data_IF_344672049946
#
_entry.id   IF_344672049946
#
_cell.length_a   1.000
_cell.length_b   1.000
_cell.length_c   1.000
_cell.angle_alpha   90.00
_cell.angle_beta   90.00
_cell.angle_gamma   90.00
#
_symmetry.space_group_name_H-M   'P 1'
#
loop_
_entity.id
_entity.type
_entity.pdbx_description
1 polymer ?
#
# COMPACT_ATOMS: atom_id res chain seq x y z
N UNK A 1 -66.34 25.86 56.33
CA UNK A 1 -65.02 25.09 56.48
C UNK A 1 -65.60 23.45 56.30
N UNK A 2 -65.44 23.02 55.35
CA UNK A 2 -65.60 21.36 54.93
C UNK A 2 -64.27 20.37 54.15
N UNK A 3 -64.08 20.08 55.47
CA UNK A 3 -62.37 19.06 55.17
C UNK A 3 -63.17 18.10 54.18
N UNK A 4 -63.26 17.69 53.49
CA UNK A 4 -63.69 16.04 53.02
C UNK A 4 -62.21 15.18 53.16
N UNK A 5 -62.33 13.80 53.73
CA UNK A 5 -61.36 12.89 53.88
C UNK A 5 -60.58 12.51 52.66
N UNK A 6 -59.28 12.20 52.83
CA UNK A 6 -58.83 11.73 52.32
C UNK A 6 -58.18 10.47 52.48
N UNK A 7 -59.21 9.93 51.29
CA UNK A 7 -59.13 8.49 51.68
C UNK A 7 -57.74 7.76 50.94
N UNK A 8 -56.98 6.76 51.97
CA UNK A 8 -56.01 6.69 51.79
C UNK A 8 -55.11 5.26 50.77
N UNK A 9 -56.82 4.66 49.87
CA UNK A 9 -56.70 3.63 48.73
C UNK A 9 -56.53 3.54 47.42
N UNK A 10 -56.14 4.23 46.61
CA UNK A 10 -56.12 4.43 45.61
C UNK A 10 -55.23 3.53 44.58
N UNK A 11 -55.15 2.33 44.64
CA UNK A 11 -53.95 1.48 44.16
C UNK A 11 -53.78 1.81 42.75
N UNK A 12 -54.40 2.30 41.72
CA UNK A 12 -54.08 3.06 40.51
C UNK A 12 -53.33 3.75 40.40
N UNK A 13 -52.78 4.75 41.69
CA UNK A 13 -51.74 5.38 41.11
C UNK A 13 -50.34 5.39 41.54
N UNK A 14 -50.91 4.26 42.46
CA UNK A 14 -49.34 3.14 43.06
C UNK A 14 -48.79 2.22 41.40
N UNK A 15 -50.25 1.98 40.81
CA UNK A 15 -49.24 1.37 39.15
C UNK A 15 -49.14 2.92 38.15
N UNK A 16 -49.55 3.13 38.45
CA UNK A 16 -49.39 4.17 37.50
C UNK A 16 -47.85 4.88 37.38
N UNK A 17 -47.23 5.14 38.69
CA UNK A 17 -46.21 5.53 39.39
C UNK A 17 -44.78 4.44 38.54
N UNK A 18 -45.28 3.10 39.06
CA UNK A 18 -44.66 1.95 38.59
C UNK A 18 -44.32 1.66 36.93
N UNK A 19 -45.41 1.92 36.42
CA UNK A 19 -45.75 2.34 34.67
C UNK A 19 -44.69 2.78 34.24
N UNK A 20 -44.45 4.42 34.84
CA UNK A 20 -44.18 5.56 34.17
C UNK A 20 -42.37 4.93 34.54
N UNK A 21 -41.93 4.61 36.19
CA UNK A 21 -40.70 4.00 36.14
C UNK A 21 -39.98 3.01 35.04
N UNK A 22 -40.84 2.12 34.97
CA UNK A 22 -40.07 1.27 34.19
C UNK A 22 -40.10 1.66 32.96
N UNK A 23 -40.99 2.61 32.49
CA UNK A 23 -40.73 3.20 30.96
C UNK A 23 -39.78 4.35 30.84
N UNK A 24 -39.57 4.98 31.69
CA UNK A 24 -38.01 5.62 31.76
C UNK A 24 -36.75 4.75 31.90
N UNK A 25 -36.82 3.81 32.59
CA UNK A 25 -35.43 2.73 32.77
C UNK A 25 -35.51 2.38 31.30
N UNK A 26 -36.42 1.55 30.87
CA UNK A 26 -36.62 1.36 29.27
C UNK A 26 -35.73 2.19 28.24
N UNK A 27 -36.10 3.12 28.57
CA UNK A 27 -35.55 4.41 27.02
C UNK A 27 -34.30 4.88 28.10
N UNK A 28 -33.68 5.02 28.98
CA UNK A 28 -32.56 4.97 29.74
C UNK A 28 -31.74 3.70 29.19
N UNK A 29 -31.81 2.75 29.24
CA UNK A 29 -30.89 2.05 28.39
C UNK A 29 -31.09 1.96 26.85
N UNK A 30 -32.39 2.00 26.15
CA UNK A 30 -32.08 2.18 24.88
C UNK A 30 -31.54 3.34 24.19
N UNK A 31 -31.11 4.76 25.08
CA UNK A 31 -30.41 5.74 24.33
C UNK A 31 -29.10 5.21 24.84
N UNK A 32 -28.46 4.66 25.76
CA UNK A 32 -27.31 4.28 26.24
C UNK A 32 -26.67 3.27 25.04
N UNK A 33 -27.50 2.46 24.65
CA UNK A 33 -27.12 0.93 23.56
C UNK A 33 -27.23 1.94 21.97
N UNK A 34 -27.81 2.84 21.73
CA UNK A 34 -27.89 3.76 20.63
C UNK A 34 -26.47 4.47 20.67
N UNK A 35 -26.33 5.19 21.56
CA UNK A 35 -24.93 5.94 22.37
C UNK A 35 -23.65 4.94 21.90
N UNK A 36 -23.89 3.79 22.96
CA UNK A 36 -22.85 3.01 22.46
C UNK A 36 -22.49 2.04 21.03
N UNK A 37 -23.93 1.62 20.10
CA UNK A 37 -23.62 1.59 19.01
C UNK A 37 -23.25 2.44 17.83
N UNK A 38 -23.14 4.02 18.41
CA UNK A 38 -22.81 5.11 17.37
C UNK A 38 -21.58 4.91 17.66
N UNK A 39 -20.67 5.02 18.63
CA UNK A 39 -19.81 5.23 19.12
C UNK A 39 -18.97 4.13 18.59
N UNK A 40 -19.10 2.85 18.63
CA UNK A 40 -18.85 1.72 17.93
C UNK A 40 -18.70 1.99 16.15
N UNK A 41 -19.62 2.51 15.69
CA UNK A 41 -19.67 2.91 13.94
C UNK A 41 -18.81 3.69 13.38
N UNK A 42 -18.69 4.89 14.49
CA UNK A 42 -17.95 5.87 14.58
C UNK A 42 -16.20 5.31 14.48
N UNK A 43 -15.87 4.72 14.95
CA UNK A 43 -14.78 3.75 15.49
C UNK A 43 -14.27 2.90 14.39
N UNK A 44 -15.18 2.38 13.62
CA UNK A 44 -14.99 1.32 12.69
C UNK A 44 -15.05 2.57 11.35
N UNK A 45 -15.56 3.64 11.06
CA UNK A 45 -15.64 4.63 10.12
C UNK A 45 -13.64 4.74 10.20
N UNK A 46 -13.55 5.26 11.81
CA UNK A 46 -12.39 6.28 11.82
C UNK A 46 -11.42 5.21 11.39
N UNK A 47 -11.26 4.09 11.67
CA UNK A 47 -10.01 3.00 10.68
C UNK A 47 -9.98 2.50 9.47
N UNK A 48 -11.66 2.81 8.80
CA UNK A 48 -11.36 2.52 7.34
C UNK A 48 -10.76 3.61 6.55
N UNK A 49 -11.47 5.13 7.23
CA UNK A 49 -10.86 6.08 6.31
C UNK A 49 -9.16 6.23 5.78
N UNK A 50 -7.77 6.05 7.08
CA UNK A 50 -7.16 5.74 6.60
C UNK A 50 -6.30 4.59 5.78
N UNK A 51 -7.03 3.72 5.81
CA UNK A 51 -7.06 3.07 4.71
C UNK A 51 -7.84 2.63 3.40
N UNK A 52 -8.87 3.39 3.49
CA UNK A 52 -8.85 4.14 1.71
C UNK A 52 -8.25 4.87 1.38
N UNK A 53 -7.35 6.27 2.01
CA UNK A 53 -6.73 6.81 1.78
C UNK A 53 -5.05 6.09 1.01
N UNK A 54 -5.03 5.54 1.96
CA UNK A 54 -3.63 4.78 2.07
C UNK A 54 -3.32 3.88 0.02
N UNK A 55 -4.53 2.99 0.17
CA UNK A 55 -5.24 2.44 -1.08
C UNK A 55 -5.77 3.66 -2.02
N UNK A 56 -5.55 4.96 -1.66
CA UNK A 56 -5.86 5.77 -2.79
C UNK A 56 -4.91 6.90 -3.37
N UNK A 57 -3.57 6.56 -2.64
CA UNK A 57 -2.29 7.35 -2.56
C UNK A 57 -1.60 6.46 -3.81
N UNK A 58 -1.84 5.31 -3.11
CA UNK A 58 -0.64 3.92 -4.25
C UNK A 58 -1.29 3.74 -5.98
N UNK A 59 -3.04 4.17 -5.67
CA UNK A 59 -3.33 3.85 -6.81
C UNK A 59 -2.77 4.86 -8.28
N UNK A 60 -2.81 5.89 -7.56
CA UNK A 60 -2.29 6.91 -8.28
C UNK A 60 -0.87 7.48 -8.28
N UNK A 61 -0.39 6.77 -7.57
CA UNK A 61 1.25 6.83 -7.53
C UNK A 61 1.67 5.92 -8.66
N UNK A 62 0.98 4.88 -8.72
CA UNK A 62 1.14 3.55 -9.42
C UNK A 62 1.00 3.68 -10.95
N UNK A 63 0.26 4.79 -11.46
CA UNK A 63 0.67 5.15 -13.10
C UNK A 63 1.61 5.46 -13.19
N UNK A 64 2.63 4.49 -12.95
CA UNK A 64 4.24 4.06 -13.75
C UNK A 64 4.19 4.87 -15.16
N UNK A 65 4.74 6.06 -15.48
CA UNK A 65 4.90 6.36 -16.92
C UNK A 65 5.57 5.06 -17.48
N UNK A 66 4.64 5.09 -18.99
CA UNK A 66 5.01 3.94 -19.83
C UNK A 66 6.31 4.44 -20.52
N UNK A 67 6.99 5.47 -20.52
CA UNK A 67 8.15 6.20 -20.83
C UNK A 67 9.21 5.41 -19.99
N UNK A 68 8.98 5.36 -18.53
CA UNK A 68 10.30 4.79 -17.40
C UNK A 68 9.93 3.07 -17.77
N UNK A 69 9.35 2.89 -17.89
CA UNK A 69 9.16 1.12 -17.64
C UNK A 69 9.75 0.53 -19.11
N UNK A 70 9.56 1.62 -20.40
CA UNK A 70 10.43 1.02 -21.43
C UNK A 70 11.81 1.21 -21.03
N UNK A 71 12.19 2.72 -20.35
CA UNK A 71 13.52 2.71 -20.25
C UNK A 71 14.12 1.72 -18.91
N UNK A 72 13.75 1.05 -18.58
CA UNK A 72 13.87 0.18 -17.76
C UNK A 72 14.14 -1.49 -18.48
N UNK A 73 13.12 -1.23 -18.55
CA UNK A 73 13.49 -2.80 -19.99
C UNK A 73 14.83 -2.93 -20.83
N UNK A 74 14.61 -1.56 -21.25
CA UNK A 74 15.82 -1.55 -22.59
C UNK A 74 17.44 -1.39 -21.36
N UNK A 75 17.72 -0.86 -20.17
CA UNK A 75 18.48 -0.99 -19.50
C UNK A 75 19.20 -2.32 -18.74
N UNK A 76 17.60 -2.92 -18.59
CA UNK A 76 17.71 -4.92 -17.75
C UNK A 76 18.14 -5.65 -19.11
N UNK A 77 18.00 -5.48 -20.63
CA UNK A 77 18.15 -5.81 -21.65
C UNK A 77 19.96 -5.80 -21.49
N UNK A 78 20.45 -4.27 -21.88
CA UNK A 78 21.82 -3.64 -21.74
C UNK A 78 22.47 -4.95 -20.52
N UNK A 79 22.25 -4.87 -19.44
CA UNK A 79 22.97 -5.33 -18.24
C UNK A 79 22.99 -7.16 -18.31
N UNK A 80 21.97 -7.39 -18.96
CA UNK A 80 21.96 -9.05 -18.84
C UNK A 80 22.76 -8.96 -20.60
N UNK A 81 22.88 -8.43 -21.43
CA UNK A 81 23.89 -8.99 -22.62
C UNK A 81 24.83 -8.52 -22.30
N UNK A 82 25.56 -7.40 -21.46
CA UNK A 82 26.89 -7.44 -20.84
C UNK A 82 27.26 -8.93 -19.68
N UNK A 83 26.35 -9.36 -19.13
CA UNK A 83 26.52 -10.09 -18.37
C UNK A 83 26.78 -11.74 -19.04
N UNK A 84 25.95 -11.75 -20.59
CA UNK A 84 26.55 -12.68 -20.94
C UNK A 84 27.70 -13.12 -21.89
N UNK A 85 28.04 -11.55 -22.67
CA UNK A 85 29.58 -11.58 -23.22
C UNK A 85 30.72 -10.57 -22.51
N UNK A 86 30.57 -10.37 -21.62
CA UNK A 86 32.13 -9.77 -20.69
C UNK A 86 32.70 -10.56 -20.68
N UNK A 87 32.27 -11.95 -20.16
CA UNK A 87 33.24 -13.52 -19.51
C UNK A 87 33.71 -13.89 -20.73
N UNK A 88 33.09 -13.77 -22.31
CA UNK A 88 33.59 -13.84 -23.04
C UNK A 88 35.04 -13.13 -24.16
N UNK A 89 34.39 -11.38 -23.78
CA UNK A 89 35.67 -11.05 -24.19
C UNK A 89 36.75 -10.43 -23.39
N UNK A 90 36.67 -11.15 -21.42
CA UNK A 90 37.54 -11.39 -20.54
C UNK A 90 38.81 -11.93 -21.20
N UNK A 91 38.19 -13.66 -22.21
CA UNK A 91 39.09 -14.59 -22.40
C UNK A 91 39.51 -14.10 -23.49
N UNK A 92 38.75 -13.54 -24.62
CA UNK A 92 39.16 -13.11 -26.06
C UNK A 92 40.71 -12.05 -25.57
N UNK A 93 40.36 -11.31 -24.71
CA UNK A 93 41.27 -10.44 -24.11
C UNK A 93 42.63 -11.19 -23.48
N UNK A 94 42.69 -12.24 -22.63
CA UNK A 94 43.75 -12.88 -22.13
C UNK A 94 44.55 -13.71 -22.94
N UNK A 95 43.70 -14.48 -24.36
CA UNK A 95 44.05 -15.22 -24.96
C UNK A 95 45.01 -14.46 -26.06
N UNK A 96 44.78 -13.02 -26.24
CA UNK A 96 45.54 -11.95 -27.03
C UNK A 96 46.54 -11.49 -26.65
N UNK A 97 46.58 -11.48 -25.24
CA UNK A 97 47.74 -11.21 -24.74
C UNK A 97 47.67 -11.94 -23.56
N UNK A 98 48.50 -13.15 -23.92
CA UNK A 98 49.14 -14.56 -23.17
C UNK A 98 50.45 -13.78 -22.11
N UNK A 99 50.03 -13.32 -20.69
CA UNK A 99 50.85 -13.04 -19.93
C UNK A 99 50.66 -11.44 -19.27
N UNK A 100 49.86 -11.41 -19.62
CA UNK A 100 49.31 -9.38 -18.95
C UNK A 100 48.30 -9.96 -17.90
N UNK A 101 48.64 -9.62 -16.56
CA UNK A 101 48.06 -9.66 -15.10
C UNK A 101 46.69 -9.64 -15.35
N UNK A 102 45.46 -10.27 -14.62
CA UNK A 102 44.17 -10.14 -14.72
C UNK A 102 43.94 -8.38 -13.85
N UNK A 103 44.57 -7.88 -13.20
CA UNK A 103 44.11 -6.10 -13.10
C UNK A 103 44.38 -5.65 -14.07
N UNK A 104 45.40 -5.68 -15.53
CA UNK A 104 45.41 -4.91 -16.74
C UNK A 104 44.48 -5.52 -17.75
N UNK A 105 43.66 -7.14 -17.96
CA UNK A 105 42.60 -7.28 -18.37
C UNK A 105 41.55 -6.31 -17.88
N UNK A 106 41.27 -6.61 -16.51
CA UNK A 106 40.18 -5.68 -15.71
C UNK A 106 40.23 -4.04 -16.20
N UNK A 107 41.30 -3.51 -16.52
CA UNK A 107 41.18 -2.20 -16.71
C UNK A 107 41.27 -2.09 -17.93
N UNK A 108 41.80 -2.83 -18.81
CA UNK A 108 41.21 -2.71 -20.61
C UNK A 108 39.87 -3.43 -20.60
N UNK A 109 39.49 -4.19 -20.29
CA UNK A 109 37.62 -4.31 -19.95
C UNK A 109 36.98 -3.46 -19.74
N UNK A 110 37.46 -2.52 -18.92
CA UNK A 110 36.43 -1.53 -18.24
C UNK A 110 36.88 -0.41 -19.46
N UNK A 111 37.75 -0.10 -19.41
CA UNK A 111 38.26 1.02 -21.12
C UNK A 111 36.80 0.64 -22.30
N UNK A 112 37.12 -0.78 -22.44
CA UNK A 112 36.40 -1.46 -23.71
C UNK A 112 35.12 -1.43 -23.42
N UNK A 113 34.40 -1.31 -22.27
CA UNK A 113 33.34 -1.19 -21.64
C UNK A 113 32.08 -0.32 -22.41
N UNK A 114 32.36 0.64 -22.83
CA UNK A 114 31.30 1.59 -23.27
C UNK A 114 31.30 1.44 -25.02
N UNK A 115 32.24 1.09 -25.44
CA UNK A 115 31.76 0.50 -26.85
C UNK A 115 31.03 -0.94 -26.80
N UNK A 116 31.37 -1.96 -26.09
CA UNK A 116 30.38 -2.82 -25.99
C UNK A 116 29.10 -2.08 -25.36
N UNK A 117 29.08 -1.66 -24.34
CA UNK A 117 27.47 -1.11 -24.01
C UNK A 117 26.40 -0.62 -25.01
N UNK A 118 27.56 0.41 -26.03
CA UNK A 118 26.94 0.95 -27.26
C UNK A 118 26.16 -0.24 -28.13
N UNK A 119 27.29 -1.62 -28.01
CA UNK A 119 26.73 -2.90 -29.14
C UNK A 119 25.55 -3.26 -28.53
N UNK A 120 25.98 -3.22 -27.48
CA UNK A 120 24.00 -4.19 -26.65
C UNK A 120 22.92 -3.25 -26.62
N UNK A 121 23.50 -1.85 -26.58
CA UNK A 121 21.96 -0.61 -27.06
C UNK A 121 21.22 -1.31 -28.38
N UNK A 122 22.51 -1.02 -29.27
CA UNK A 122 21.85 -2.15 -30.72
C UNK A 122 20.92 -3.30 -30.86
N UNK A 123 21.63 -3.54 -30.28
CA UNK A 123 20.94 -5.35 -30.13
C UNK A 123 19.45 -5.13 -29.56
N UNK A 124 19.22 -4.38 -28.13
CA UNK A 124 18.31 -4.27 -27.40
C UNK A 124 17.06 -3.49 -27.89
N UNK A 125 17.69 -2.14 -28.75
CA UNK A 125 16.27 -1.60 -29.44
C UNK A 125 16.21 -2.18 -30.62
N UNK A 126 16.67 -3.01 -31.40
CA UNK A 126 16.60 -4.07 -32.06
C UNK A 126 15.55 -5.15 -32.32
N UNK A 127 15.40 -5.74 -31.01
CA UNK A 127 14.95 -6.70 -30.39
C UNK A 127 13.49 -6.01 -29.90
N UNK A 128 13.65 -4.86 -29.21
CA UNK A 128 12.28 -3.84 -29.18
C UNK A 128 10.94 -3.23 -30.33
N UNK A 129 11.68 -3.57 -31.51
CA UNK A 129 11.17 -2.98 -32.66
C UNK A 129 10.86 -4.25 -33.74
N UNK A 130 10.71 -5.08 -33.07
CA UNK A 130 10.08 -6.42 -33.92
C UNK A 130 8.64 -7.24 -32.86
#
# INVERSE_FOLDING_TARGET
>A
MNTLPNDPADPLRAREKEAVHNVRALVDELERDESRRRKRVWYLLAALIPFAFVVGIVLVRTKEDPARLAADQTRACELAWWAANSGKFEREMREANPGMPNNEIGKKLEKERPSLMATAKTECNSTAKK
#
